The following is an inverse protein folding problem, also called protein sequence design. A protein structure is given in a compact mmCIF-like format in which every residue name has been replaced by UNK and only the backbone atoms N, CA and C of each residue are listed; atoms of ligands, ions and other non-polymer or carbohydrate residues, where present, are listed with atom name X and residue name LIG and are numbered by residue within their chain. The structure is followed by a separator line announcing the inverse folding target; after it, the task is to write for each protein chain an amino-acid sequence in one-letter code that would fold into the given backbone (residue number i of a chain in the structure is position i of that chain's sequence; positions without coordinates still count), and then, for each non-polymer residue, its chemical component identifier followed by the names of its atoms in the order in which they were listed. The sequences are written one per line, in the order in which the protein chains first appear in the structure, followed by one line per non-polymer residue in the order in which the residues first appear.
data_IF_671010118743
#
_entry.id   IF_671010118743
#
_cell.length_a   1.000
_cell.length_b   1.000
_cell.length_c   1.000
_cell.angle_alpha   90.00
_cell.angle_beta   90.00
_cell.angle_gamma   90.00
#
_symmetry.space_group_name_H-M   'P 1'
#
loop_
_entity.id
_entity.type
_entity.pdbx_description
1 polymer ?
#
# COMPACT_ATOMS: atom_id res chain seq x y z
N UNK A 1 -62.11 -24.23 9.84
CA UNK A 1 -61.01 -24.11 10.78
C UNK A 1 -60.05 -24.23 9.42
N UNK A 2 -59.41 -22.45 9.61
CA UNK A 2 -58.62 -22.07 8.38
C UNK A 2 -57.03 -22.15 9.39
N UNK A 3 -55.92 -22.69 8.19
CA UNK A 3 -54.77 -23.02 9.34
C UNK A 3 -54.39 -21.58 9.37
N UNK A 4 -52.90 -21.31 10.41
CA UNK A 4 -52.78 -19.97 10.46
C UNK A 4 -51.62 -19.80 8.95
N UNK A 5 -51.56 -18.31 8.96
CA UNK A 5 -50.02 -17.69 7.83
C UNK A 5 -49.21 -18.46 8.50
N UNK A 6 -48.31 -19.15 7.18
CA UNK A 6 -46.87 -19.86 7.27
C UNK A 6 -45.95 -17.79 7.28
N UNK A 7 -45.29 -17.73 8.89
CA UNK A 7 -44.45 -16.93 9.00
C UNK A 7 -43.29 -17.48 7.73
N UNK A 8 -43.00 -15.54 6.91
CA UNK A 8 -42.16 -16.01 5.90
C UNK A 8 -41.03 -15.73 6.70
N UNK A 9 -40.08 -16.05 7.05
CA UNK A 9 -38.58 -16.23 7.38
C UNK A 9 -38.06 -15.43 6.07
N UNK A 10 -37.54 -13.83 6.91
CA UNK A 10 -37.27 -13.35 5.68
C UNK A 10 -35.99 -14.24 4.92
N UNK A 11 -35.86 -13.82 3.90
CA UNK A 11 -34.69 -14.11 3.23
C UNK A 11 -33.66 -13.42 3.22
N UNK A 12 -32.74 -13.38 4.06
CA UNK A 12 -31.60 -12.52 4.83
C UNK A 12 -31.11 -12.47 2.85
N UNK A 13 -31.45 -11.29 2.36
CA UNK A 13 -31.05 -11.36 1.16
C UNK A 13 -29.29 -11.10 1.28
N UNK A 14 -28.37 -12.54 0.54
CA UNK A 14 -26.90 -12.31 0.23
C UNK A 14 -26.57 -11.59 -0.26
N UNK A 15 -26.24 -10.42 -0.05
CA UNK A 15 -25.77 -8.71 -0.17
C UNK A 15 -24.55 -9.29 -1.11
N UNK A 16 -24.11 -9.83 -2.28
CA UNK A 16 -23.19 -9.74 -2.92
C UNK A 16 -21.86 -8.94 -3.26
N UNK A 17 -20.91 -9.54 -2.25
CA UNK A 17 -19.31 -8.93 -2.46
C UNK A 17 -18.91 -8.57 -4.14
N UNK A 18 -19.32 -7.19 -4.26
CA UNK A 18 -18.33 -6.77 -5.93
C UNK A 18 -17.02 -7.05 -5.73
N UNK A 19 -17.11 -7.88 -7.09
CA UNK A 19 -15.67 -8.49 -7.62
C UNK A 19 -14.80 -6.96 -7.44
N UNK A 20 -13.56 -7.45 -7.39
CA UNK A 20 -12.65 -6.72 -8.29
C UNK A 20 -12.43 -6.23 -9.05
N UNK A 21 -11.85 -5.47 -10.05
CA UNK A 21 -12.05 -5.13 -11.68
C UNK A 21 -10.22 -5.31 -12.10
N UNK A 22 -9.22 -4.73 -11.05
CA UNK A 22 -8.17 -5.01 -11.30
C UNK A 22 -7.29 -5.86 -11.65
N UNK A 23 -6.63 -5.68 -12.62
CA UNK A 23 -6.02 -6.65 -12.89
C UNK A 23 -4.12 -6.72 -12.40
N UNK A 24 -3.96 -8.31 -12.31
CA UNK A 24 -1.87 -7.92 -11.79
C UNK A 24 -1.59 -7.58 -12.93
N UNK A 25 -0.66 -7.03 -12.91
CA UNK A 25 0.17 -6.59 -14.29
C UNK A 25 0.78 -7.75 -14.51
N UNK A 26 1.83 -8.68 -13.65
CA UNK A 26 2.47 -9.47 -14.31
C UNK A 26 1.46 -11.31 -14.72
N UNK A 27 0.53 -11.67 -13.89
CA UNK A 27 -0.20 -12.34 -14.31
C UNK A 27 -1.26 -12.52 -15.11
N UNK A 28 -1.78 -11.02 -15.57
CA UNK A 28 -3.17 -10.61 -15.80
C UNK A 28 -4.82 -11.00 -15.52
N UNK A 29 -4.23 -11.73 -14.20
CA UNK A 29 -5.38 -12.20 -13.69
C UNK A 29 -5.62 -11.11 -12.63
N UNK A 30 -7.41 -10.86 -12.45
CA UNK A 30 -8.07 -10.08 -11.37
C UNK A 30 -7.43 -10.53 -10.10
N UNK A 31 -7.29 -9.31 -8.78
CA UNK A 31 -7.03 -9.39 -8.05
C UNK A 31 -8.22 -9.94 -7.21
N UNK A 32 -7.69 -10.81 -6.56
CA UNK A 32 -8.92 -11.48 -5.23
C UNK A 32 -8.71 -11.71 -4.18
N UNK A 33 -9.86 -11.07 -3.46
CA UNK A 33 -9.32 -10.77 -1.78
C UNK A 33 -9.80 -12.22 -1.05
N UNK A 34 -8.50 -12.53 0.12
CA UNK A 34 -8.84 -12.95 0.74
C UNK A 34 -10.13 -13.84 1.63
N UNK A 35 -10.46 -15.00 1.55
CA UNK A 35 -11.80 -15.07 1.60
C UNK A 35 -11.88 -14.86 3.30
N UNK A 36 -11.49 -14.35 3.93
CA UNK A 36 -11.75 -14.02 5.37
C UNK A 36 -11.85 -12.72 5.37
N UNK A 37 -11.42 -11.96 4.54
CA UNK A 37 -11.76 -10.17 4.23
C UNK A 37 -13.27 -10.51 3.55
N UNK A 38 -13.50 -11.24 2.53
CA UNK A 38 -14.69 -11.63 1.94
C UNK A 38 -15.87 -11.73 2.71
N UNK A 39 -15.50 -12.80 4.13
CA UNK A 39 -16.60 -12.92 5.15
C UNK A 39 -16.80 -12.03 6.07
N UNK A 40 -15.78 -10.83 6.27
CA UNK A 40 -15.79 -10.06 7.05
C UNK A 40 -16.82 -8.78 6.09
N UNK A 41 -16.49 -8.39 5.06
CA UNK A 41 -17.37 -7.79 4.42
C UNK A 41 -19.03 -8.46 4.45
N UNK A 42 -19.29 -9.64 4.04
CA UNK A 42 -20.85 -10.31 3.86
C UNK A 42 -21.31 -9.61 5.28
N UNK A 43 -20.60 -10.11 6.35
CA UNK A 43 -21.06 -9.80 7.89
C UNK A 43 -21.12 -8.38 8.08
N UNK A 44 -20.25 -7.58 8.08
CA UNK A 44 -20.80 -6.21 8.24
C UNK A 44 -21.59 -5.52 6.87
N UNK A 45 -21.96 -6.03 5.45
CA UNK A 45 -23.10 -5.45 5.12
C UNK A 45 -24.11 -5.71 5.38
N UNK A 46 -24.27 -7.17 6.21
CA UNK A 46 -25.75 -7.14 6.89
C UNK A 46 -26.06 -6.34 8.14
N UNK A 47 -25.14 -6.09 8.78
CA UNK A 47 -25.69 -4.65 9.60
C UNK A 47 -25.84 -3.53 9.40
N UNK A 48 -27.09 -3.34 10.45
CA UNK A 48 -27.40 -1.79 10.55
C UNK A 48 -26.61 -0.77 10.44
N UNK A 49 -26.60 0.29 9.94
CA UNK A 49 -25.86 1.07 9.69
C UNK A 49 -24.88 1.40 11.12
N UNK A 50 -25.86 1.90 12.02
CA UNK A 50 -25.30 2.34 13.47
C UNK A 50 -24.72 1.40 14.45
N UNK A 51 -25.13 0.33 13.99
CA UNK A 51 -24.70 -0.96 14.73
C UNK A 51 -22.99 -1.28 13.85
N UNK A 52 -23.12 -1.13 13.09
CA UNK A 52 -22.11 -1.22 11.91
C UNK A 52 -20.99 0.00 12.74
N UNK A 53 -21.28 0.85 12.39
CA UNK A 53 -20.11 2.02 12.95
C UNK A 53 -19.65 1.60 14.67
N UNK A 54 -20.58 1.38 15.09
CA UNK A 54 -20.46 1.09 16.58
C UNK A 54 -19.36 0.12 16.96
N UNK A 55 -19.52 -0.90 16.47
CA UNK A 55 -18.71 -2.20 15.80
C UNK A 55 -16.96 -1.86 15.70
N UNK A 56 -16.85 -0.64 15.02
CA UNK A 56 -15.72 -0.19 14.22
C UNK A 56 -15.42 0.59 15.06
N UNK A 57 -16.09 1.59 15.58
CA UNK A 57 -15.02 2.75 16.77
C UNK A 57 -14.64 1.54 18.26
N UNK A 58 -15.21 0.45 18.36
CA UNK A 58 -14.73 -0.11 19.91
C UNK A 58 -14.06 -1.30 19.23
N UNK A 59 -13.89 -1.87 18.19
CA UNK A 59 -13.32 -2.84 17.84
C UNK A 59 -11.75 -2.83 17.98
N UNK A 60 -11.09 -3.81 19.28
CA UNK A 60 -9.41 -3.87 19.19
C UNK A 60 -9.64 -5.26 18.25
N UNK A 61 -8.20 -5.12 18.36
CA UNK A 61 -7.12 -6.64 17.07
C UNK A 61 -7.82 -7.69 17.33
N UNK A 62 -8.12 -8.68 18.57
CA UNK A 62 -8.51 -9.04 18.87
C UNK A 62 -10.23 -9.46 19.68
N UNK A 63 -10.76 -8.52 18.92
CA UNK A 63 -12.48 -8.68 19.03
C UNK A 63 -12.13 -9.29 17.62
N UNK A 64 -13.78 -10.39 17.93
CA UNK A 64 -14.26 -10.76 17.06
C UNK A 64 -15.18 -10.31 15.86
N UNK A 65 -15.41 -9.14 16.24
CA UNK A 65 -16.11 -8.05 15.89
C UNK A 65 -15.22 -7.05 14.45
N UNK A 66 -13.63 -7.40 15.18
CA UNK A 66 -12.56 -6.56 14.44
C UNK A 66 -12.59 -7.25 12.99
N UNK A 67 -12.58 -5.94 12.11
CA UNK A 67 -12.79 -5.86 10.46
C UNK A 67 -11.19 -5.54 10.34
N UNK A 68 -10.69 -6.05 8.91
CA UNK A 68 -9.23 -6.12 8.66
C UNK A 68 -9.35 -4.63 7.79
N UNK A 69 -8.25 -3.49 7.19
CA UNK A 69 -7.87 -2.58 7.20
C UNK A 69 -8.57 -3.03 5.59
N UNK A 70 -8.36 -4.16 5.15
CA UNK A 70 -8.70 -4.33 3.36
C UNK A 70 -10.58 -4.13 3.48
N UNK A 71 -11.03 -4.65 4.82
CA UNK A 71 -12.31 -5.07 4.56
C UNK A 71 -13.23 -3.47 4.75
N UNK A 72 -12.34 -2.54 5.63
CA UNK A 72 -12.67 -1.24 5.39
C UNK A 72 -12.60 -0.46 4.35
N UNK A 73 -11.34 -0.73 3.71
CA UNK A 73 -11.53 -0.07 2.39
C UNK A 73 -12.69 -0.12 1.76
N UNK A 74 -13.27 -1.53 1.34
CA UNK A 74 -14.63 -2.03 1.00
C UNK A 74 -15.84 -1.68 1.01
N UNK A 75 -15.74 -1.29 2.31
CA UNK A 75 -16.87 -0.55 3.17
C UNK A 75 -16.84 0.87 2.80
N UNK A 76 -15.84 1.30 2.76
CA UNK A 76 -15.64 3.27 2.20
C UNK A 76 -16.17 3.28 1.15
N UNK A 77 -15.90 2.33 -0.23
CA UNK A 77 -16.26 2.90 -1.36
C UNK A 77 -17.31 2.34 -1.43
N UNK A 78 -17.91 1.46 -0.71
CA UNK A 78 -19.54 0.63 -0.98
C UNK A 78 -20.60 1.43 -0.52
N UNK A 79 -20.41 2.43 0.66
CA UNK A 79 -20.97 3.25 1.57
C UNK A 79 -21.21 4.27 0.43
N UNK A 80 -20.09 4.92 -0.14
CA UNK A 80 -20.02 6.05 -1.28
C UNK A 80 -20.72 5.93 -2.66
N UNK A 81 -20.65 4.59 -2.73
CA UNK A 81 -21.93 3.81 -3.92
C UNK A 81 -23.20 4.07 -3.57
N UNK A 82 -23.54 3.62 -2.62
CA UNK A 82 -24.74 3.83 -2.06
C UNK A 82 -25.21 5.53 -1.86
N UNK A 83 -24.30 6.38 -1.69
CA UNK A 83 -24.50 7.63 -1.30
C UNK A 83 -24.88 8.16 0.49
N UNK A 84 -24.21 6.93 1.20
CA UNK A 84 -24.04 7.48 2.59
C UNK A 84 -22.56 7.77 2.96
N UNK A 85 -22.25 9.27 2.62
CA UNK A 85 -21.27 9.53 2.76
C UNK A 85 -20.26 9.75 4.76
N UNK A 86 -21.99 10.08 4.77
CA UNK A 86 -21.38 10.11 6.68
C UNK A 86 -21.09 8.63 7.36
N UNK A 87 -21.12 7.91 6.96
CA UNK A 87 -20.91 6.41 7.14
C UNK A 87 -19.47 6.33 6.73
N UNK A 88 -19.34 6.48 5.25
CA UNK A 88 -18.12 6.06 4.75
C UNK A 88 -16.91 7.11 5.37
N UNK A 89 -17.25 8.49 5.99
CA UNK A 89 -16.60 8.93 6.10
C UNK A 89 -15.96 8.67 7.85
N UNK A 90 -17.06 7.91 8.52
CA UNK A 90 -16.72 6.84 9.91
C UNK A 90 -16.15 6.00 9.71
N UNK A 91 -15.91 5.55 8.70
CA UNK A 91 -15.31 4.62 8.66
C UNK A 91 -13.64 4.76 8.41
N UNK A 92 -13.63 6.25 7.46
CA UNK A 92 -12.14 6.51 6.99
C UNK A 92 -12.00 6.87 8.16
N UNK A 93 -12.10 7.57 9.07
CA UNK A 93 -11.67 8.15 10.39
C UNK A 93 -11.30 7.11 11.10
N UNK A 94 -11.81 5.61 11.30
CA UNK A 94 -11.54 4.36 12.34
C UNK A 94 -9.75 4.20 11.13
N UNK A 95 -9.54 3.87 10.09
CA UNK A 95 -8.86 3.84 9.30
C UNK A 95 -7.85 4.54 9.66
N UNK A 96 -7.70 5.54 9.35
CA UNK A 96 -6.84 6.63 9.37
C UNK A 96 -6.26 6.45 11.04
N UNK A 97 -7.50 6.76 12.13
CA UNK A 97 -6.69 6.56 13.44
C UNK A 97 -6.32 5.39 13.65
N UNK A 98 -6.29 4.07 13.01
CA UNK A 98 -5.59 3.05 13.43
C UNK A 98 -4.05 3.18 12.82
N UNK A 99 -4.37 3.73 11.50
CA UNK A 99 -2.53 3.85 10.91
C UNK A 99 -1.75 5.60 11.60
N UNK A 100 -2.34 6.32 11.92
CA UNK A 100 -2.02 7.10 12.59
C UNK A 100 -0.32 7.37 13.04
N UNK A 101 -0.04 6.64 13.74
CA UNK A 101 0.86 6.64 14.73
C UNK A 101 2.01 6.09 13.64
N UNK A 102 1.88 5.28 12.94
CA UNK A 102 2.24 4.61 11.12
C UNK A 102 2.64 5.51 10.73
N UNK A 103 2.00 6.01 10.21
CA UNK A 103 2.27 7.26 9.50
C UNK A 103 3.48 8.38 9.91
N UNK A 104 3.59 9.12 11.22
CA UNK A 104 4.75 9.77 11.84
C UNK A 104 5.77 9.02 12.29
N UNK A 105 5.60 7.73 12.28
CA UNK A 105 7.04 6.25 12.80
C UNK A 105 7.30 6.66 11.08
N UNK A 106 6.61 6.59 10.01
CA UNK A 106 7.53 6.31 8.73
C UNK A 106 7.76 7.86 8.35
N UNK A 107 7.21 8.72 8.53
CA UNK A 107 8.17 10.17 7.88
C UNK A 107 9.15 10.27 9.06
N UNK A 108 9.29 9.82 10.14
CA UNK A 108 10.71 9.96 10.92
C UNK A 108 11.52 9.27 10.50
N UNK A 109 11.26 8.23 10.33
CA UNK A 109 12.58 6.96 9.58
C UNK A 109 12.86 6.95 8.31
N UNK A 110 12.13 7.83 6.93
CA UNK A 110 12.17 8.39 6.40
C UNK A 110 12.70 9.73 5.82
N UNK A 111 13.20 10.18 7.10
CA UNK A 111 14.40 11.66 7.00
C UNK A 111 13.81 12.81 6.67
N UNK A 112 12.30 12.81 6.75
CA UNK A 112 11.62 13.93 6.43
C UNK A 112 12.14 14.70 7.32
N UNK A 113 12.37 16.37 7.06
CA UNK A 113 12.61 17.30 8.03
C UNK A 113 11.83 18.07 8.70
N UNK A 114 11.82 18.42 10.34
CA UNK A 114 10.65 18.29 11.18
C UNK A 114 9.78 19.95 10.84
N UNK A 115 9.79 20.52 10.22
CA UNK A 115 9.16 21.19 9.17
C UNK A 115 8.25 21.13 8.22
N UNK A 116 8.29 19.92 7.45
CA UNK A 116 7.76 19.23 6.55
C UNK A 116 6.95 18.01 7.40
N UNK A 117 7.13 17.48 8.42
CA UNK A 117 6.05 16.58 8.96
C UNK A 117 4.56 16.42 8.87
N UNK A 118 4.96 17.46 9.02
CA UNK A 118 2.96 17.76 9.66
C UNK A 118 2.51 17.83 7.50
N UNK A 119 3.10 18.44 7.04
CA UNK A 119 2.68 18.40 5.62
C UNK A 119 2.83 16.98 4.98
N UNK A 120 3.64 16.42 5.16
CA UNK A 120 3.79 15.02 4.85
C UNK A 120 3.06 14.50 5.13
N UNK A 121 2.43 14.24 6.30
CA UNK A 121 1.40 13.44 7.01
C UNK A 121 0.24 14.02 6.33
N UNK A 122 -0.67 15.35 6.23
CA UNK A 122 -1.62 15.41 5.50
C UNK A 122 -1.65 15.53 3.73
N UNK A 123 -0.38 15.19 3.10
CA UNK A 123 -0.67 14.73 1.82
C UNK A 123 -0.52 13.24 1.74
N UNK A 124 0.08 12.52 2.55
CA UNK A 124 -0.21 10.90 2.90
C UNK A 124 -1.72 10.48 2.97
N UNK A 125 -2.61 11.44 4.07
CA UNK A 125 -3.72 11.03 4.48
C UNK A 125 -4.84 11.78 3.09
N UNK A 126 -4.64 12.70 2.25
CA UNK A 126 -5.60 13.19 1.29
C UNK A 126 -4.98 11.92 -0.08
N UNK A 127 -4.06 12.17 -0.09
CA UNK A 127 -4.06 10.89 -1.12
C UNK A 127 -4.23 9.34 -0.41
N UNK A 128 -4.07 8.86 0.36
CA UNK A 128 -5.01 7.78 0.29
C UNK A 128 -6.69 8.04 0.55
N UNK A 129 -7.07 8.86 0.92
CA UNK A 129 -8.64 9.16 1.12
C UNK A 129 -9.01 9.78 -0.44
N UNK A 130 -8.24 10.41 -1.24
CA UNK A 130 -8.24 10.97 -2.89
C UNK A 130 -8.46 9.64 -3.58
N UNK A 131 -7.73 8.23 -3.33
CA UNK A 131 -7.56 6.98 -4.04
C UNK A 131 -9.25 6.27 -3.20
N UNK A 132 -9.72 6.20 -1.82
CA UNK A 132 -10.47 5.60 -1.57
C UNK A 132 -12.19 6.11 -1.72
N UNK A 133 -11.86 7.31 -1.73
CA UNK A 133 -12.89 8.06 -2.45
C UNK A 133 -13.30 8.20 -3.78
N UNK A 134 -12.66 7.92 -4.49
CA UNK A 134 -12.74 7.71 -5.83
C UNK A 134 -12.96 6.41 -6.61
N UNK A 135 -14.21 5.99 -6.22
CA UNK A 135 -15.67 4.77 -6.72
C UNK A 135 -15.09 4.61 -8.07
N UNK A 136 -14.65 5.49 -8.93
CA UNK A 136 -14.87 5.03 -10.71
C UNK A 136 -13.78 4.24 -10.57
N UNK A 137 -12.32 4.58 -9.90
CA UNK A 137 -11.19 3.82 -10.69
C UNK A 137 -11.16 2.48 -9.41
N UNK A 138 -10.27 1.58 -9.95
CA UNK A 138 -10.09 0.88 -9.83
C UNK A 138 -8.95 0.55 -8.93
N UNK A 139 -8.08 1.56 -8.98
CA UNK A 139 -6.85 2.27 -7.86
C UNK A 139 -6.68 1.34 -6.50
N UNK A 140 -8.07 1.73 -5.77
CA UNK A 140 -7.58 0.96 -4.61
C UNK A 140 -8.40 -0.76 -4.51
N UNK A 141 -8.33 -0.67 -5.45
CA UNK A 141 -9.02 -2.42 -5.63
C UNK A 141 -7.98 -2.98 -5.00
N UNK A 142 -6.11 -2.50 -5.01
CA UNK A 142 -5.39 -3.39 -4.14
C UNK A 142 -5.03 -3.50 -2.68
N UNK A 143 -5.20 -2.11 -2.46
CA UNK A 143 -6.13 -1.21 -0.84
C UNK A 143 -6.69 -2.83 -0.34
N UNK A 144 -7.89 -3.08 -1.08
CA UNK A 144 -9.13 -4.53 -0.09
C UNK A 144 -8.03 -5.83 -0.53
N UNK A 145 -6.93 -6.05 -1.11
CA UNK A 145 -6.24 -7.49 -0.96
C UNK A 145 -5.05 -7.13 0.14
N UNK A 146 -4.21 -6.17 -0.32
CA UNK A 146 -3.40 -6.26 0.53
C UNK A 146 -2.80 -4.44 1.32
N UNK A 147 -4.08 -4.10 1.99
CA UNK A 147 -4.02 -2.81 2.59
C UNK A 147 -2.47 -2.44 2.57
N UNK A 148 -1.69 -2.98 3.77
CA UNK A 148 -0.22 -2.81 4.56
C UNK A 148 0.89 -2.87 3.22
N UNK A 149 0.78 -3.35 1.90
CA UNK A 149 1.52 -3.13 1.16
C UNK A 149 0.88 -1.55 -0.21
N UNK A 150 -0.29 -1.77 -0.30
CA UNK A 150 -1.01 -0.19 -1.07
C UNK A 150 -0.38 0.97 -0.17
N UNK A 151 -0.66 1.01 1.41
CA UNK A 151 -0.09 1.75 2.72
C UNK A 151 1.04 2.32 2.01
N UNK A 152 1.99 1.47 2.11
CA UNK A 152 3.30 1.19 2.26
C UNK A 152 4.07 1.87 1.06
N UNK A 153 3.66 1.40 -0.02
CA UNK A 153 3.85 2.33 -1.79
C UNK A 153 3.14 3.80 -1.61
N UNK A 154 2.26 4.09 -0.85
CA UNK A 154 1.88 5.18 -0.91
C UNK A 154 2.66 6.42 -0.13
N UNK A 155 3.03 5.95 1.11
CA UNK A 155 3.49 6.45 2.30
C UNK A 155 4.86 6.92 1.70
N UNK A 156 5.85 5.75 0.95
CA UNK A 156 7.13 5.72 0.33
C UNK A 156 6.97 7.08 -0.74
N UNK A 157 6.22 6.61 -1.52
CA UNK A 157 6.22 7.64 -2.67
C UNK A 157 5.99 9.27 -2.40
N UNK A 158 5.06 9.59 -1.62
CA UNK A 158 4.99 10.72 -0.49
C UNK A 158 6.00 11.57 0.09
N UNK A 159 6.98 10.41 0.83
CA UNK A 159 7.39 10.76 1.93
C UNK A 159 9.16 10.98 0.51
N UNK A 160 9.26 10.40 -0.37
CA UNK A 160 10.27 10.40 -1.73
C UNK A 160 10.46 11.56 -2.00
N UNK A 161 9.10 12.35 -2.51
CA UNK A 161 8.56 13.65 -2.89
C UNK A 161 8.98 14.69 -1.99
N UNK A 162 8.65 14.79 -0.59
CA UNK A 162 9.19 15.57 0.13
C UNK A 162 10.88 15.72 0.24
N UNK A 163 11.67 14.88 0.46
CA UNK A 163 12.85 14.37 0.17
C UNK A 163 13.70 14.93 -0.70
N UNK A 164 12.94 14.99 -2.06
CA UNK A 164 13.04 15.53 -3.10
C UNK A 164 13.00 17.43 -3.03
N UNK A 165 12.12 17.39 -2.33
CA UNK A 165 12.26 18.54 -2.01
C UNK A 165 12.61 19.69 -0.93
N UNK A 166 13.08 19.02 -0.25
CA UNK A 166 14.26 19.41 0.60
C UNK A 166 15.47 19.71 0.01
N UNK A 167 15.32 18.30 -0.47
CA UNK A 167 17.06 18.65 -1.34
C UNK A 167 17.31 20.31 -2.48
N UNK A 168 16.34 19.80 -2.70
CA UNK A 168 16.47 21.19 -3.75
C UNK A 168 16.08 22.75 -2.88
N UNK A 169 15.60 22.64 -1.75
CA UNK A 169 15.74 23.97 -0.87
C UNK A 169 17.07 23.69 -0.25
N UNK A 170 17.66 23.02 0.45
CA UNK A 170 19.30 22.73 0.52
C UNK A 170 19.94 23.46 -0.37
N UNK A 171 19.98 22.87 -1.83
CA UNK A 171 20.14 23.79 -2.92
C UNK A 171 20.53 24.77 -2.98
N UNK A 172 19.07 25.58 -2.98
CA UNK A 172 18.62 26.81 -3.02
C UNK A 172 19.74 27.71 -2.27
N UNK A 173 19.58 27.28 -0.75
CA UNK A 173 19.80 28.26 0.50
C UNK A 173 21.51 27.75 0.08
N UNK A 174 21.96 26.54 -0.83
CA UNK A 174 23.81 26.54 -0.55
C UNK A 174 24.12 27.53 -1.97
N UNK A 175 23.38 27.95 -3.15
CA UNK A 175 23.86 28.72 -4.06
C UNK A 175 24.17 30.00 -3.72
N UNK A 176 23.32 30.98 -2.40
CA UNK A 176 23.89 31.63 -2.20
C UNK A 176 24.90 31.90 -1.24
N UNK A 177 25.40 30.76 -1.01
CA UNK A 177 27.13 30.03 -0.63
C UNK A 177 28.10 28.96 -1.13
N UNK A 178 28.89 29.65 -2.41
CA UNK A 178 30.34 28.90 -3.20
C UNK A 178 29.85 27.90 -3.57
N UNK A 179 29.66 27.91 -5.24
CA UNK A 179 29.98 26.80 -6.28
C UNK A 179 30.57 25.61 -5.45
N UNK A 180 29.75 24.43 -5.60
CA UNK A 180 30.62 23.25 -5.67
C UNK A 180 29.58 22.35 -6.45
N UNK A 181 30.53 21.69 -7.66
CA UNK A 181 29.55 20.43 -8.75
C UNK A 181 29.33 19.32 -7.70
N UNK A 182 28.43 18.97 -7.32
CA UNK A 182 28.05 17.35 -7.00
C UNK A 182 26.54 17.20 -7.51
N UNK A 183 27.16 16.19 -8.62
CA UNK A 183 26.10 15.38 -9.54
C UNK A 183 25.13 14.92 -8.57
N UNK A 184 23.84 15.02 -9.30
CA UNK A 184 22.49 14.42 -8.48
C UNK A 184 22.54 13.33 -8.20
N UNK A 185 22.51 12.09 -7.26
CA UNK A 185 22.59 11.08 -7.22
C UNK A 185 21.06 10.95 -6.81
N UNK A 186 20.66 10.42 -8.41
CA UNK A 186 19.39 9.88 -8.18
C UNK A 186 19.14 8.37 -7.61
N UNK A 187 18.30 8.21 -6.39
CA UNK A 187 18.33 6.79 -5.88
C UNK A 187 17.53 6.11 -6.51
N UNK A 188 17.88 5.17 -7.29
CA UNK A 188 17.13 4.57 -8.28
C UNK A 188 16.03 3.63 -7.52
N UNK A 189 16.29 3.10 -6.46
CA UNK A 189 15.54 2.68 -5.68
C UNK A 189 14.15 3.96 -4.83
N UNK A 190 14.28 5.41 -4.83
CA UNK A 190 13.23 6.11 -4.77
C UNK A 190 12.17 6.25 -5.91
N UNK A 191 12.78 6.08 -7.39
CA UNK A 191 12.12 5.36 -8.29
C UNK A 191 11.52 4.38 -8.71
N UNK A 192 11.99 3.52 -8.28
CA UNK A 192 11.40 2.12 -8.32
C UNK A 192 10.00 1.84 -7.38
N UNK A 193 9.37 2.77 -6.79
CA UNK A 193 8.46 2.69 -5.60
C UNK A 193 7.22 2.91 -5.83
N UNK A 194 7.27 3.73 -7.51
CA UNK A 194 5.82 4.07 -8.13
C UNK A 194 5.66 3.67 -9.42
N UNK A 195 5.54 1.98 -10.07
CA UNK A 195 5.36 2.34 -11.41
C UNK A 195 4.37 3.29 -12.70
N UNK A 196 3.72 3.48 -11.57
CA UNK A 196 2.44 4.50 -12.27
C UNK A 196 2.89 5.72 -12.29
N UNK A 197 3.53 6.31 -11.16
CA UNK A 197 4.50 7.54 -11.60
C UNK A 197 5.61 7.62 -13.18
N UNK A 198 6.04 6.53 -12.97
CA UNK A 198 7.12 6.44 -14.28
C UNK A 198 6.30 6.57 -15.46
N UNK A 199 7.04 7.31 -16.33
CA UNK A 199 7.37 7.90 -17.58
C UNK A 199 7.24 5.89 -18.45
N UNK A 200 7.06 6.15 -19.80
CA UNK A 200 7.02 5.06 -20.58
C UNK A 200 8.38 4.92 -20.82
N UNK A 201 9.93 5.77 -20.79
CA UNK A 201 10.62 5.75 -20.87
C UNK A 201 11.49 5.38 -19.24
N UNK A 202 11.00 5.60 -18.31
CA UNK A 202 11.64 5.00 -17.07
C UNK A 202 11.04 3.80 -16.56
N UNK A 203 10.11 3.22 -17.58
CA UNK A 203 9.46 1.74 -17.17
C UNK A 203 10.39 0.90 -18.13
N UNK A 204 10.87 1.82 -19.24
CA UNK A 204 11.70 0.39 -19.99
C UNK A 204 13.35 0.64 -19.18
N UNK A 205 13.64 1.65 -18.75
CA UNK A 205 14.55 1.63 -17.65
C UNK A 205 14.84 0.50 -16.92
N UNK A 206 13.91 0.96 -15.68
CA UNK A 206 13.54 0.17 -15.42
C UNK A 206 13.53 -1.61 -15.08
N UNK A 207 13.10 -1.58 -16.55
CA UNK A 207 12.67 -3.32 -16.87
C UNK A 207 14.43 -3.86 -17.58
N UNK A 208 15.26 -3.02 -17.83
CA UNK A 208 16.31 -3.13 -18.52
C UNK A 208 17.65 -3.46 -17.50
N UNK A 209 16.99 -2.36 -16.12
CA UNK A 209 18.00 -2.56 -15.30
C UNK A 209 17.87 -3.84 -14.17
N UNK A 210 16.36 -4.06 -14.48
CA UNK A 210 16.25 -5.96 -13.77
C UNK A 210 16.82 -6.74 -14.62
N UNK A 211 16.43 -6.60 -15.95
CA UNK A 211 17.00 -7.43 -16.48
C UNK A 211 18.79 -7.86 -16.53
N UNK A 212 19.19 -6.76 -16.14
CA UNK A 212 20.41 -6.92 -15.85
C UNK A 212 20.95 -7.47 -14.40
N UNK A 213 19.92 -8.12 -13.66
CA UNK A 213 20.52 -8.81 -12.36
C UNK A 213 20.37 -10.08 -12.61
N UNK A 214 21.43 -11.15 -12.20
CA UNK A 214 21.10 -12.72 -11.96
C UNK A 214 19.93 -12.79 -11.53
N UNK A 215 19.22 -14.11 -11.90
CA UNK A 215 17.57 -14.36 -11.47
C UNK A 215 17.59 -14.29 -9.80
N UNK A 216 18.34 -15.20 -9.41
CA UNK A 216 18.58 -15.13 -8.03
C UNK A 216 18.50 -14.00 -6.97
N UNK A 217 19.02 -12.82 -7.51
CA UNK A 217 18.95 -11.57 -7.40
C UNK A 217 18.23 -10.58 -7.34
N UNK A 218 17.57 -10.95 -8.75
CA UNK A 218 16.00 -10.56 -9.98
C UNK A 218 15.09 -11.04 -8.50
N UNK A 219 14.44 -12.15 -8.19
CA UNK A 219 13.42 -12.70 -7.38
C UNK A 219 13.34 -12.09 -5.97
N UNK A 220 14.50 -12.06 -5.32
CA UNK A 220 14.73 -11.18 -3.83
C UNK A 220 14.28 -9.76 -3.69
N UNK A 221 15.13 -9.29 -5.10
CA UNK A 221 14.69 -7.71 -5.25
C UNK A 221 13.14 -7.67 -5.47
N UNK A 222 12.70 -8.56 -6.15
CA UNK A 222 10.85 -7.96 -6.99
C UNK A 222 10.39 -8.41 -5.60
N UNK A 223 10.53 -9.62 -4.74
CA UNK A 223 9.50 -9.51 -3.71
C UNK A 223 9.95 -8.42 -2.65
N UNK A 224 10.85 -8.29 -2.43
CA UNK A 224 11.20 -6.81 -1.13
C UNK A 224 10.70 -5.90 -1.52
N UNK A 225 10.85 -5.22 -3.10
CA UNK A 225 10.74 -4.16 -3.24
C UNK A 225 9.64 -4.00 -3.76
N UNK A 226 8.90 -4.85 -5.12
CA UNK A 226 7.65 -4.60 -5.75
C UNK A 226 6.74 -5.74 -4.80
N UNK A 227 6.85 -6.69 -3.97
CA UNK A 227 5.65 -7.36 -3.60
C UNK A 227 5.69 -6.74 -1.92
N UNK A 228 6.45 -5.80 -1.68
CA UNK A 228 6.96 -5.64 -0.02
C UNK A 228 7.28 -6.73 1.11
N UNK A 229 7.53 -7.98 0.34
CA UNK A 229 7.76 -8.88 1.32
C UNK A 229 8.86 -8.71 2.68
N UNK A 230 8.27 -9.20 3.96
CA UNK A 230 9.72 -8.96 4.99
C UNK A 230 10.29 -10.16 4.70
N UNK A 231 11.71 -9.67 4.89
CA UNK A 231 13.16 -10.98 4.92
C UNK A 231 12.52 -12.23 5.38
N UNK A 232 11.96 -11.81 6.98
CA UNK A 232 11.93 -13.22 7.62
C UNK A 232 10.19 -12.15 8.71
N UNK A 233 9.72 -13.33 8.96
CA UNK A 233 8.60 -12.85 9.52
C UNK A 233 8.27 -13.91 10.63
N UNK A 234 7.89 -13.75 11.79
CA UNK A 234 7.85 -14.35 13.30
C UNK A 234 6.36 -15.39 13.42
N UNK A 235 5.71 -14.53 12.44
CA UNK A 235 4.21 -14.96 12.80
C UNK A 235 4.27 -16.30 11.22
N UNK A 236 3.53 -17.28 11.29
CA UNK A 236 3.79 -18.57 10.51
C UNK A 236 2.59 -18.50 9.60
N UNK A 237 1.84 -17.61 9.14
CA UNK A 237 0.67 -17.15 8.23
C UNK A 237 0.87 -15.83 7.58
N UNK A 238 2.30 -15.09 7.95
CA UNK A 238 2.45 -13.88 7.04
C UNK A 238 3.82 -14.79 6.38
N UNK A 239 3.48 -14.27 4.37
CA UNK A 239 4.71 -14.66 3.63
C UNK A 239 5.93 -14.08 4.20
N UNK A 240 6.75 -14.83 4.28
CA UNK A 240 8.47 -13.99 4.42
C UNK A 240 9.16 -14.65 2.91
N UNK A 241 10.54 -13.38 2.64
CA UNK A 241 11.16 -13.84 1.59
C UNK A 241 11.76 -15.12 2.07
N UNK A 242 12.38 -15.05 3.45
CA UNK A 242 13.47 -16.37 3.40
C UNK A 242 12.60 -17.44 3.64
N UNK A 243 11.30 -17.89 3.78
CA UNK A 243 10.61 -18.63 4.05
C UNK A 243 9.77 -19.30 2.49
N UNK A 244 9.54 -18.55 2.19
CA UNK A 244 9.11 -18.54 0.30
C UNK A 244 10.51 -19.52 -0.57
N UNK A 245 11.54 -18.76 -0.41
CA UNK A 245 12.78 -19.15 -1.17
C UNK A 245 13.71 -19.86 -0.08
N UNK A 246 13.20 -20.85 0.73
CA UNK A 246 13.47 -21.49 1.62
C UNK A 246 15.78 -21.13 1.63
N UNK A 247 15.65 -20.13 2.53
CA UNK A 247 16.85 -19.85 2.84
C UNK A 247 16.95 -18.94 3.69
N UNK A 248 18.10 -18.56 4.10
CA UNK A 248 18.65 -18.01 5.74
C UNK A 248 17.87 -16.48 5.80
N UNK A 249 17.35 -16.18 6.45
CA UNK A 249 17.19 -14.17 6.25
C UNK A 249 18.28 -13.91 6.30
N UNK A 250 19.60 -13.81 6.61
CA UNK A 250 21.04 -13.37 6.44
C UNK A 250 21.24 -13.79 5.03
N UNK A 251 20.78 -15.03 4.38
CA UNK A 251 21.26 -14.96 2.82
C UNK A 251 20.24 -14.25 2.32
N UNK A 252 18.87 -13.53 2.30
CA UNK A 252 18.13 -12.94 1.88
C UNK A 252 18.71 -11.40 1.71
N UNK A 253 19.28 -11.11 2.87
CA UNK A 253 19.59 -9.74 3.07
C UNK A 253 21.11 -9.47 2.49
N UNK A 254 22.09 -10.53 2.34
CA UNK A 254 23.05 -10.21 1.25
C UNK A 254 23.03 -10.64 0.12
N UNK A 255 22.06 -11.21 -0.59
CA UNK A 255 21.01 -11.32 -2.05
C UNK A 255 20.42 -9.82 -2.30
N UNK A 256 20.09 -8.96 -1.08
CA UNK A 256 19.17 -7.72 -2.27
C UNK A 256 20.70 -6.53 -1.76
N UNK A 257 21.92 -6.90 -0.64
CA UNK A 257 22.62 -6.12 -0.96
C UNK A 257 23.33 -5.73 -2.36
N UNK A 258 23.71 -7.51 -2.81
CA UNK A 258 24.13 -7.49 -3.93
C UNK A 258 23.51 -7.59 -5.33
N UNK A 259 21.91 -6.97 -5.71
CA UNK A 259 21.62 -6.61 -5.93
C UNK A 259 21.11 -4.97 -6.33
N UNK A 260 21.46 -4.57 -5.02
CA UNK A 260 21.60 -3.20 -4.72
C UNK A 260 22.92 -2.78 -5.62
N UNK A 261 24.03 -3.61 -4.99
CA UNK A 261 25.42 -2.81 -5.84
C UNK A 261 25.60 -3.18 -7.02
N UNK A 262 24.30 -4.53 -7.40
CA UNK A 262 24.82 -4.27 -9.02
C UNK A 262 24.19 -3.76 -9.80
N UNK A 263 22.55 -3.34 -9.54
CA UNK A 263 22.28 -2.03 -10.37
C UNK A 263 22.64 -0.71 -10.19
N UNK A 264 23.20 -0.40 -8.87
CA UNK A 264 24.44 0.83 -8.87
C UNK A 264 25.54 0.64 -10.22
N UNK A 265 26.57 -0.81 -10.40
CA UNK A 265 26.86 -0.63 -11.16
C UNK A 265 26.90 -0.28 -12.59
N UNK A 266 25.58 -0.98 -13.25
CA UNK A 266 25.12 -1.02 -13.74
C UNK A 266 24.65 1.05 -14.26
N UNK A 267 23.83 1.46 -12.98
CA UNK A 267 23.46 2.84 -13.61
C UNK A 267 24.93 3.87 -13.98
N UNK A 268 26.15 3.44 -13.08
CA UNK A 268 27.24 4.09 -12.83
C UNK A 268 27.73 3.79 -14.55
N UNK A 269 27.70 2.64 -15.04
CA UNK A 269 28.14 2.60 -17.00
C UNK A 269 27.31 2.80 -17.81
N UNK A 270 25.99 3.15 -17.51
CA UNK A 270 25.11 3.97 -18.58
C UNK A 270 25.53 5.43 -18.36
N UNK A 271 25.86 5.93 -17.46
CA UNK A 271 25.78 7.52 -17.53
C UNK A 271 27.26 7.88 -17.80
N UNK A 272 28.62 7.04 -18.22
CA UNK A 272 29.65 7.37 -18.59
C UNK A 272 29.58 6.49 -20.11
N UNK A 273 28.70 6.43 -21.01
CA UNK A 273 28.18 6.59 -22.26
C UNK A 273 27.37 7.49 -22.94
#
# INVERSE_FOLDING_TARGET
MRPPPSSRTGAEADKDVRPLTRRNTDTCALYERLPEVETQVRRALALEEEVLIEAIQHSYDESPTHLKDEALCYLIRERLRAGHQESANAVAEVLLRRHAKTIRSRIGRGGVDERHREDCDGEIVSQLLIELFDTDSDRSDFAQVRFGLYFERLSNGVISKFRKLQRRERQAESVTSTQDDRTEEIDLLDTLADERALSAEDRALTRDALAHLPDDLREVFLLRYFEGWQTESNSPTEPSISRYLNVTPRTVRNRLRDAEASLRRWREGKQGK
#
